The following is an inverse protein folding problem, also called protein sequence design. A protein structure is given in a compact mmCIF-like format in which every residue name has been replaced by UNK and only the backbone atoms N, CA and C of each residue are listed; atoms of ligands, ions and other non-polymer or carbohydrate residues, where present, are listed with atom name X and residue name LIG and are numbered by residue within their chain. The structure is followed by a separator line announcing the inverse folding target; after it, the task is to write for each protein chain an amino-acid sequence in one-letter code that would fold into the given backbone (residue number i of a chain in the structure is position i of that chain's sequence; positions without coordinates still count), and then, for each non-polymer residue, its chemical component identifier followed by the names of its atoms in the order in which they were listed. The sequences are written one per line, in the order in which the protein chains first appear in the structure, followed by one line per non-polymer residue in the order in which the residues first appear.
data_IF_423761099142
#
_entry.id   IF_423761099142
#
_cell.length_a   1.000
_cell.length_b   1.000
_cell.length_c   1.000
_cell.angle_alpha   90.00
_cell.angle_beta   90.00
_cell.angle_gamma   90.00
#
_symmetry.space_group_name_H-M   'P 1'
#
loop_
_entity.id
_entity.type
_entity.pdbx_description
1 polymer ?
#
# COMPACT_ATOMS: atom_id res chain seq x y z
N UNK A 1 -6.10 -18.07 10.50
CA UNK A 1 -6.25 -17.37 11.89
C UNK A 1 -5.04 -16.59 11.72
N UNK A 2 -3.98 -16.40 10.85
CA UNK A 2 -2.76 -15.59 10.83
C UNK A 2 -2.85 -14.71 9.33
N UNK A 3 -3.64 -14.43 8.77
CA UNK A 3 -3.11 -13.49 8.13
C UNK A 3 -4.32 -12.29 8.08
N UNK A 4 -3.61 -11.37 9.46
CA UNK A 4 -3.88 -10.03 9.64
C UNK A 4 -2.89 -9.11 9.55
N UNK A 5 -3.32 -8.01 9.59
CA UNK A 5 -2.46 -6.55 9.87
C UNK A 5 -1.38 -6.86 10.71
N UNK A 6 -1.22 -7.64 12.18
CA UNK A 6 -0.17 -7.10 12.91
C UNK A 6 1.03 -7.52 12.24
N UNK A 7 1.43 -8.42 11.84
CA UNK A 7 2.58 -8.83 11.32
C UNK A 7 2.87 -8.13 10.17
N UNK A 8 2.28 -7.70 9.55
CA UNK A 8 3.63 -6.96 8.67
C UNK A 8 3.43 -5.30 9.02
N UNK A 9 2.42 -5.02 10.06
CA UNK A 9 2.69 -3.98 10.86
C UNK A 9 3.93 -3.79 11.73
N UNK A 10 4.19 -5.03 12.31
CA UNK A 10 5.59 -5.05 13.33
C UNK A 10 6.48 -4.84 12.45
N UNK A 11 6.50 -5.84 11.20
CA UNK A 11 7.91 -5.37 10.67
C UNK A 11 7.91 -4.36 9.55
N UNK A 12 6.78 -3.60 9.30
CA UNK A 12 6.94 -2.24 8.92
C UNK A 12 7.32 -0.93 9.84
N UNK A 13 7.31 -1.54 11.00
CA UNK A 13 7.09 0.16 12.29
C UNK A 13 8.48 0.67 12.15
N UNK A 14 9.48 0.05 12.25
CA UNK A 14 10.72 0.80 12.52
C UNK A 14 10.90 1.03 10.83
N UNK A 15 10.31 0.69 9.57
CA UNK A 15 11.37 1.36 8.64
C UNK A 15 11.46 2.77 7.79
N UNK A 16 9.67 3.25 8.28
CA UNK A 16 9.23 4.65 7.90
C UNK A 16 9.90 5.72 9.22
N UNK A 17 9.98 6.61 8.68
CA UNK A 17 10.23 7.97 9.44
C UNK A 17 9.07 7.77 10.77
N UNK A 18 7.58 7.64 10.19
CA UNK A 18 6.51 8.31 11.05
C UNK A 18 5.50 7.16 10.25
N UNK A 19 4.79 6.79 10.53
CA UNK A 19 3.54 5.64 10.39
C UNK A 19 2.24 6.53 10.93
N UNK A 20 1.73 6.79 9.91
CA UNK A 20 -0.18 7.14 9.30
C UNK A 20 -1.35 6.16 9.37
N UNK A 21 -2.42 6.84 10.16
CA UNK A 21 -3.39 5.50 10.08
C UNK A 21 -5.16 6.69 9.95
N UNK A 22 -5.00 7.51 8.83
CA UNK A 22 -6.40 8.23 9.05
C UNK A 22 -7.50 7.48 8.74
N UNK A 23 -7.65 6.40 7.91
CA UNK A 23 -8.89 5.74 8.26
C UNK A 23 -9.76 5.23 7.14
N UNK A 24 -9.07 6.11 5.51
CA UNK A 24 -9.73 5.89 4.74
C UNK A 24 -8.42 5.82 3.64
N UNK A 25 -8.75 4.25 3.07
CA UNK A 25 -7.57 3.90 1.83
C UNK A 25 -7.60 4.56 0.83
N UNK A 26 -9.14 5.15 0.32
CA UNK A 26 -8.76 6.33 -1.10
C UNK A 26 -8.26 7.58 -0.60
N UNK A 27 -8.36 8.10 0.70
CA UNK A 27 -7.52 9.34 0.69
C UNK A 27 -6.46 8.79 0.60
N UNK A 28 -6.01 7.94 1.40
CA UNK A 28 -4.44 7.43 1.59
C UNK A 28 -3.79 7.28 0.40
N UNK A 29 -4.03 6.73 -0.44
CA UNK A 29 -3.86 6.76 -2.04
C UNK A 29 -3.61 8.22 -2.93
N UNK A 30 -4.78 8.89 -2.46
CA UNK A 30 -4.68 10.16 -3.08
C UNK A 30 -3.59 11.36 -2.53
N UNK A 31 -3.03 10.73 -1.17
CA UNK A 31 -2.12 11.16 -0.36
C UNK A 31 -0.48 11.05 -0.87
N UNK A 32 -0.66 9.85 -1.48
CA UNK A 32 0.89 9.27 -2.22
C UNK A 32 0.54 10.23 -3.55
N UNK A 33 -0.27 10.15 -4.20
CA UNK A 33 -0.39 10.83 -4.94
C UNK A 33 -0.31 12.37 -5.25
N UNK A 34 -0.36 13.09 -3.79
CA UNK A 34 -0.43 14.29 -3.80
C UNK A 34 1.64 14.43 -2.69
N UNK A 35 1.77 13.59 -2.94
CA UNK A 35 3.48 13.51 -2.31
C UNK A 35 3.59 14.15 -0.52
N UNK A 36 1.85 13.53 0.16
CA UNK A 36 1.77 14.00 1.21
C UNK A 36 2.57 12.61 2.38
N UNK A 37 2.23 11.45 1.47
CA UNK A 37 2.39 9.95 2.01
C UNK A 37 3.32 9.46 1.30
N UNK A 38 4.57 9.10 1.35
CA UNK A 38 5.68 8.25 1.01
C UNK A 38 5.53 6.89 0.22
N UNK A 39 4.36 6.41 0.68
CA UNK A 39 3.92 5.39 0.40
C UNK A 39 2.86 4.66 1.22
N UNK A 40 1.78 4.09 1.07
CA UNK A 40 0.51 3.11 1.32
C UNK A 40 0.71 1.55 1.14
N UNK A 41 0.05 1.06 2.42
CA UNK A 41 -0.31 -0.47 2.23
C UNK A 41 -0.81 -0.96 2.88
N UNK A 42 -2.20 -1.92 2.60
CA UNK A 42 -3.35 -2.10 3.31
C UNK A 42 -3.50 -3.70 2.62
N UNK A 43 -4.50 -4.60 3.63
CA UNK A 43 -4.87 -5.43 3.32
C UNK A 43 -6.47 -5.50 3.84
N UNK A 44 -7.40 -6.45 2.72
CA UNK A 44 -8.38 -6.88 3.20
C UNK A 44 -9.18 -5.80 2.58
N UNK A 45 -9.47 -4.83 1.61
CA UNK A 45 -9.66 -3.91 1.13
C UNK A 45 -10.98 -3.90 0.37
N UNK A 46 -11.91 -3.28 0.28
CA UNK A 46 -12.77 -3.63 -1.20
C UNK A 46 -12.50 -2.86 -2.45
N UNK A 47 -12.83 -3.06 -3.41
CA UNK A 47 -13.12 -2.46 -4.61
C UNK A 47 -12.93 -0.91 -4.87
N UNK A 48 -14.36 -0.76 -3.94
CA UNK A 48 -14.60 0.86 -3.75
C UNK A 48 -13.58 1.64 -2.63
N UNK A 49 -12.92 0.80 -1.97
CA UNK A 49 -11.76 1.99 -1.08
C UNK A 49 -10.86 2.09 -2.04
N UNK A 50 -10.31 1.26 -2.90
CA UNK A 50 -9.47 1.63 -4.04
C UNK A 50 -9.42 2.45 -5.57
N UNK A 51 -10.52 1.63 -5.77
CA UNK A 51 -10.48 1.93 -7.50
C UNK A 51 -10.06 3.48 -7.71
N UNK A 52 -10.76 4.54 -7.13
CA UNK A 52 -10.60 5.85 -7.36
C UNK A 52 -9.10 6.39 -7.14
N UNK A 53 -8.62 6.04 -6.10
CA UNK A 53 -7.37 6.29 -5.52
C UNK A 53 -6.52 5.68 -6.42
N UNK A 54 -6.50 4.16 -6.51
CA UNK A 54 -5.19 3.72 -7.18
C UNK A 54 -5.09 4.09 -8.86
N UNK A 55 -6.34 5.12 -9.55
CA UNK A 55 -6.19 5.50 -10.80
C UNK A 55 -5.10 6.88 -10.68
N UNK A 56 -5.68 7.60 -9.75
CA UNK A 56 -5.00 8.72 -9.31
C UNK A 56 -3.58 8.78 -9.03
N UNK A 57 -3.30 7.80 -7.84
CA UNK A 57 -1.72 7.41 -7.94
C UNK A 57 -1.37 7.18 -8.76
N UNK A 58 -1.70 6.57 -9.77
CA UNK A 58 -0.70 5.64 -10.93
C UNK A 58 -0.50 6.71 -11.74
N UNK A 59 -1.30 7.79 -12.01
CA UNK A 59 -1.37 9.12 -12.81
C UNK A 59 -0.02 9.76 -12.27
N UNK A 60 -0.49 10.60 -11.01
CA UNK A 60 0.85 10.90 -10.17
C UNK A 60 2.01 10.54 -10.63
N UNK A 61 2.17 9.01 -11.08
CA UNK A 61 3.80 8.32 -10.89
C UNK A 61 3.78 7.49 -10.33
N UNK A 62 3.02 6.85 -8.78
CA UNK A 62 2.88 5.63 -8.71
C UNK A 62 2.66 4.51 -8.92
N UNK A 63 3.82 3.41 -8.85
CA UNK A 63 3.71 2.09 -8.71
C UNK A 63 2.50 1.56 -7.90
N UNK A 64 1.77 0.98 -8.03
CA UNK A 64 0.49 0.30 -7.71
C UNK A 64 0.38 -0.69 -8.14
N UNK A 65 0.17 -1.77 -7.04
CA UNK A 65 0.55 -3.30 -6.95
C UNK A 65 -0.50 -4.28 -6.02
N UNK A 66 -0.47 -5.15 -6.09
CA UNK A 66 -0.59 -6.05 -5.20
C UNK A 66 0.10 -6.73 -4.09
N UNK A 67 0.45 -7.38 -3.08
CA UNK A 67 1.46 -7.87 -2.36
C UNK A 67 1.99 -8.60 -2.61
N UNK A 68 2.24 -9.64 -4.07
CA UNK A 68 3.34 -10.24 -4.63
C UNK A 68 4.20 -9.50 -6.01
N UNK A 69 3.77 -7.99 -5.75
CA UNK A 69 3.93 -7.47 -6.87
C UNK A 69 3.04 -7.39 -8.69
N UNK A 70 2.38 -7.81 -8.60
CA UNK A 70 1.54 -7.78 -9.46
C UNK A 70 0.86 -6.44 -10.16
N UNK A 71 0.54 -6.26 -10.96
CA UNK A 71 -0.55 -4.88 -11.39
C UNK A 71 -1.92 -5.05 -10.42
N UNK A 72 -1.96 -4.10 -9.73
CA UNK A 72 -3.19 -4.04 -8.52
C UNK A 72 -4.58 -4.33 -9.69
N UNK A 73 -5.31 -4.86 -9.96
CA UNK A 73 -7.09 -5.07 -10.52
C UNK A 73 -7.79 -4.69 -9.21
N UNK A 74 -9.46 -4.52 -9.80
CA UNK A 74 -10.79 -4.68 -9.54
C UNK A 74 -10.42 -5.80 -8.29
N UNK A 75 -10.27 -7.23 -8.47
CA UNK A 75 -10.10 -8.53 -7.58
C UNK A 75 -9.31 -8.46 -6.79
N UNK A 76 -8.12 -7.50 -6.42
CA UNK A 76 -6.97 -7.60 -5.88
C UNK A 76 -7.76 -6.72 -4.14
N UNK A 77 -7.25 -7.36 -3.07
CA UNK A 77 -8.08 -7.46 -1.53
C UNK A 77 -6.87 -6.46 -0.89
N UNK A 78 -5.87 -6.62 -1.75
CA UNK A 78 -4.42 -6.26 -1.08
C UNK A 78 -3.77 -5.05 -1.96
N UNK A 79 -3.84 -3.66 -1.39
CA UNK A 79 -2.37 -2.62 -2.27
C UNK A 79 -1.23 -2.35 -1.59
N UNK A 80 -0.37 -1.96 -2.54
CA UNK A 80 0.84 -1.23 -2.44
C UNK A 80 0.95 -0.04 -3.13
N UNK A 81 1.03 0.97 -2.73
CA UNK A 81 1.20 2.27 -3.48
C UNK A 81 2.36 3.16 -2.99
N UNK A 82 2.95 3.46 -3.65
CA UNK A 82 4.43 4.99 -3.46
C UNK A 82 4.58 4.79 -4.80
N UNK A 83 6.04 5.88 -4.51
CA UNK A 83 6.59 6.24 -5.81
C UNK A 83 7.71 4.67 -6.33
N UNK A 84 8.42 4.51 -7.78
CA UNK A 84 9.11 3.25 -7.77
C UNK A 84 9.82 3.30 -6.92
N UNK A 85 10.97 4.06 -6.41
CA UNK A 85 12.17 3.58 -5.80
C UNK A 85 11.62 3.26 -3.81
N UNK A 86 10.35 3.48 -3.34
CA UNK A 86 9.97 3.26 -1.84
C UNK A 86 9.47 2.22 -2.37
N UNK A 87 8.16 2.23 -2.97
CA UNK A 87 7.69 0.94 -3.62
C UNK A 87 8.54 -0.38 -3.15
N UNK A 88 9.77 -0.65 -4.21
CA UNK A 88 10.43 -1.63 -4.52
C UNK A 88 10.67 -1.95 -2.77
N UNK A 89 11.44 -0.64 -1.61
CA UNK A 89 11.58 -0.91 -0.41
C UNK A 89 10.54 -1.67 0.48
N UNK A 90 8.93 -0.82 0.51
CA UNK A 90 8.12 -1.70 0.97
C UNK A 90 8.02 -3.01 0.31
N UNK A 91 7.89 -3.63 -0.42
CA UNK A 91 7.90 -5.14 -1.28
C UNK A 91 8.95 -5.81 -0.52
N UNK A 92 9.73 -5.53 -0.37
CA UNK A 92 11.08 -6.05 0.23
C UNK A 92 10.55 -6.38 1.77
N UNK A 93 10.51 -5.66 2.74
CA UNK A 93 9.52 -5.56 3.91
C UNK A 93 8.31 -6.76 4.04
N UNK A 94 7.43 -6.22 3.37
CA UNK A 94 6.00 -6.86 3.00
C UNK A 94 6.53 -8.70 2.99
N UNK A 95 7.05 -8.47 2.00
CA UNK A 95 7.82 -10.43 1.20
C UNK A 95 8.44 -10.92 2.13
N UNK A 96 9.37 -10.47 3.54
CA UNK A 96 10.10 -10.79 4.51
C UNK A 96 8.86 -11.41 5.26
N UNK A 97 7.46 -11.48 5.05
CA UNK A 97 6.56 -12.23 5.75
C UNK A 97 5.46 -12.93 5.62
N UNK A 98 5.68 -13.59 4.41
CA UNK A 98 5.25 -14.16 3.61
C UNK A 98 5.10 -15.76 3.86
N UNK A 99 6.35 -16.12 4.47
CA UNK A 99 7.40 -17.39 4.76
C UNK A 99 6.46 -18.15 6.10
#
# INVERSE_FOLDING_TARGET
ENDNNRNYFISFFHAPQASRRPGSASLDLCYVAAGRLDGFWELKLHPWDMSAGSIIAQKAGASVTDFHGNPWILESDRIVAANPQIHKQIMTILKGHEA
#
